data_IF_241249150620
#
_entry.id   IF_241249150620
#
_cell.length_a   1.000
_cell.length_b   1.000
_cell.length_c   1.000
_cell.angle_alpha   90.00
_cell.angle_beta   90.00
_cell.angle_gamma   90.00
#
_symmetry.space_group_name_H-M   'P 1'
#
loop_
_entity.id
_entity.type
_entity.pdbx_description
1 polymer ?
#
# COMPACT_ATOMS: atom_id res chain seq x y z
N UNK A 1 -2.38 -9.78 -13.28
CA UNK A 1 -3.15 -9.57 -11.39
C UNK A 1 -4.42 -9.40 -11.76
N UNK A 2 -4.72 -8.64 -12.27
CA UNK A 2 -6.35 -8.45 -11.98
C UNK A 2 -7.06 -9.39 -12.88
N UNK A 3 -6.66 -9.55 -14.03
CA UNK A 3 -7.58 -10.79 -14.74
C UNK A 3 -7.49 -12.32 -13.31
N UNK A 4 -6.30 -12.49 -13.01
CA UNK A 4 -6.84 -13.74 -11.86
C UNK A 4 -7.52 -13.64 -11.01
N UNK A 5 -7.39 -12.45 -10.23
CA UNK A 5 -7.79 -11.67 -9.28
C UNK A 5 -9.49 -12.01 -9.50
N UNK A 6 -9.88 -11.56 -11.02
CA UNK A 6 -11.32 -11.33 -11.02
C UNK A 6 -11.77 -13.26 -11.46
N UNK A 7 -10.85 -13.80 -11.86
CA UNK A 7 -11.27 -15.33 -11.95
C UNK A 7 -11.88 -16.20 -10.78
N UNK A 8 -10.67 -15.73 -9.91
CA UNK A 8 -10.65 -16.08 -8.36
C UNK A 8 -12.11 -15.48 -7.81
N UNK A 9 -12.42 -14.36 -7.94
CA UNK A 9 -13.58 -13.76 -7.41
C UNK A 9 -15.01 -14.59 -7.95
N UNK A 10 -14.77 -14.65 -9.13
CA UNK A 10 -15.87 -14.89 -9.95
C UNK A 10 -16.34 -16.57 -10.05
N UNK A 11 -15.24 -17.02 -10.35
CA UNK A 11 -15.26 -18.54 -10.54
C UNK A 11 -14.98 -19.53 -9.36
N UNK A 12 -13.88 -19.32 -8.36
CA UNK A 12 -14.35 -20.13 -7.22
C UNK A 12 -14.14 -19.14 -6.41
N UNK A 13 -14.89 -18.09 -5.89
CA UNK A 13 -15.88 -17.74 -4.64
C UNK A 13 -14.83 -16.80 -3.79
N UNK A 14 -13.74 -16.94 -3.91
CA UNK A 14 -12.33 -16.51 -3.11
C UNK A 14 -13.23 -14.41 -2.89
N UNK A 15 -13.01 -14.06 -1.38
CA UNK A 15 -13.44 -12.80 -1.48
C UNK A 15 -12.31 -12.28 -2.00
N UNK A 16 -12.57 -10.87 -2.58
CA UNK A 16 -11.78 -9.74 -2.81
C UNK A 16 -10.81 -9.73 -2.14
N UNK A 17 -11.35 -8.78 -0.87
CA UNK A 17 -10.53 -8.27 0.38
C UNK A 17 -9.37 -9.80 0.47
N UNK A 18 -9.73 -11.02 0.59
CA UNK A 18 -8.62 -12.12 0.87
C UNK A 18 -7.34 -11.94 0.02
N UNK A 19 -7.98 -11.75 -1.29
CA UNK A 19 -6.75 -11.60 -2.42
C UNK A 19 -5.95 -10.97 -2.10
N UNK A 20 -6.29 -9.50 -1.86
CA UNK A 20 -5.67 -8.30 -1.79
C UNK A 20 -5.01 -8.64 -0.39
N UNK A 21 -5.51 -9.15 0.48
CA UNK A 21 -4.68 -9.26 1.85
C UNK A 21 -3.56 -10.25 1.15
N UNK A 22 -3.76 -11.40 0.59
CA UNK A 22 -2.90 -12.19 0.01
C UNK A 22 -1.52 -11.97 -1.20
N UNK A 23 -2.11 -10.85 -1.65
CA UNK A 23 -1.22 -9.79 -2.56
C UNK A 23 -0.26 -9.25 -2.11
N UNK A 24 -0.65 -8.73 -0.89
CA UNK A 24 0.18 -7.21 0.06
C UNK A 24 1.48 -8.48 0.92
N UNK A 25 0.78 -9.44 1.23
CA UNK A 25 1.76 -10.29 1.68
C UNK A 25 2.70 -11.18 1.24
N UNK A 26 2.44 -11.34 0.30
CA UNK A 26 3.44 -11.78 -0.82
C UNK A 26 4.95 -10.88 -1.84
N UNK A 27 4.41 -9.12 -1.06
CA UNK A 27 5.38 -8.18 -1.37
C UNK A 27 6.41 -8.18 -0.25
N UNK A 28 5.67 -8.33 1.30
CA UNK A 28 6.64 -8.45 2.38
C UNK A 28 7.68 -9.09 2.58
N UNK A 29 6.74 -10.34 2.32
CA UNK A 29 7.79 -11.96 1.65
C UNK A 29 9.13 -11.53 1.31
N UNK A 30 8.41 -10.52 0.18
CA UNK A 30 9.95 -10.65 -0.98
C UNK A 30 10.80 -9.27 -0.58
N UNK A 31 10.47 -8.28 0.29
CA UNK A 31 10.83 -7.43 1.01
C UNK A 31 11.69 -7.99 2.20
N UNK A 32 11.28 -8.78 2.75
CA UNK A 32 11.98 -9.86 3.84
C UNK A 32 13.32 -10.26 3.10
N UNK A 33 13.03 -10.47 2.02
CA UNK A 33 14.23 -11.92 2.05
C UNK A 33 15.34 -10.72 1.33
N UNK A 34 15.30 -9.45 0.92
CA UNK A 34 16.22 -8.55 0.60
C UNK A 34 16.45 -7.64 1.49
N UNK A 35 16.20 -7.42 2.48
CA UNK A 35 16.51 -6.42 3.46
C UNK A 35 16.13 -6.90 4.89
N UNK A 36 17.85 -6.88 5.65
CA UNK A 36 17.67 -8.00 7.06
C UNK A 36 17.05 -7.06 7.96
N UNK A 37 16.72 -5.82 8.09
CA UNK A 37 16.18 -5.73 9.13
C UNK A 37 15.36 -4.00 8.37
N UNK A 38 13.97 -4.43 8.65
CA UNK A 38 12.68 -3.58 7.92
C UNK A 38 12.55 -2.35 9.09
N UNK A 39 12.85 -2.27 10.18
CA UNK A 39 12.22 -1.52 11.23
C UNK A 39 12.90 -0.32 11.62
N UNK A 40 13.85 -0.39 10.83
CA UNK A 40 14.88 1.30 11.12
C UNK A 40 15.03 1.88 9.52
N UNK A 41 13.76 0.93 8.80
CA UNK A 41 13.63 1.53 7.10
C UNK A 41 12.67 2.54 7.18
N UNK A 42 12.96 4.07 6.05
CA UNK A 42 11.64 4.59 5.87
C UNK A 42 11.20 4.17 4.22
N UNK A 43 9.99 3.86 4.25
CA UNK A 43 9.72 3.62 2.65
C UNK A 43 8.09 4.34 2.73
N UNK A 44 8.38 4.54 1.79
CA UNK A 44 7.14 5.46 0.81
C UNK A 44 6.30 4.36 0.28
N UNK A 45 4.84 4.16 0.05
CA UNK A 45 4.50 3.28 -1.17
C UNK A 45 3.13 4.50 -1.74
N UNK A 46 3.77 4.61 -3.03
CA UNK A 46 2.56 5.02 -3.99
C UNK A 46 1.35 4.59 -4.56
N UNK A 47 0.27 4.53 -3.67
CA UNK A 47 -0.78 4.09 -3.96
C UNK A 47 -1.71 4.90 -4.54
N UNK A 48 -2.18 4.24 -6.15
CA UNK A 48 -3.29 4.43 -7.11
C UNK A 48 -4.88 4.43 -6.08
N UNK A 49 -5.72 4.66 -6.92
CA UNK A 49 -7.27 4.61 -6.37
C UNK A 49 -8.07 3.12 -6.27
N UNK A 50 -7.70 2.06 -7.10
CA UNK A 50 -8.09 0.89 -7.65
C UNK A 50 -7.18 -0.08 -7.07
N UNK A 51 -7.47 -1.31 -7.21
CA UNK A 51 -7.22 -2.46 -6.50
C UNK A 51 -5.36 -2.28 -6.34
N UNK A 52 -4.55 -2.44 -7.04
CA UNK A 52 -3.18 -2.16 -6.55
C UNK A 52 -3.06 -1.13 -5.54
N UNK A 53 -3.58 -0.31 -5.65
CA UNK A 53 -3.67 1.14 -4.50
C UNK A 53 -4.12 0.14 -3.31
N UNK A 54 -4.99 -0.86 -3.41
CA UNK A 54 -5.56 -1.67 -2.31
C UNK A 54 -4.61 -2.45 -1.49
N UNK A 55 -3.61 -3.43 -2.77
CA UNK A 55 -2.25 -3.94 -1.95
C UNK A 55 -1.62 -3.01 -1.41
N UNK A 56 -1.22 -1.82 -2.08
CA UNK A 56 -0.39 -0.93 -1.31
C UNK A 56 -0.62 -0.43 0.44
N UNK A 57 -2.19 -0.33 0.35
CA UNK A 57 -2.61 -0.17 2.29
C UNK A 57 -2.20 -1.48 2.84
N UNK A 58 -2.08 -2.39 2.56
CA UNK A 58 -2.31 -3.78 3.21
C UNK A 58 -0.68 -3.60 3.01
N UNK A 59 0.28 -3.48 2.29
CA UNK A 59 1.27 -4.12 2.25
C UNK A 59 2.15 -2.90 3.63
N UNK A 60 1.64 -1.39 3.56
CA UNK A 60 1.99 -0.49 4.39
C UNK A 60 0.73 -1.02 5.97
N UNK A 61 0.37 -1.55 5.97
CA UNK A 61 -0.16 -1.66 7.35
C UNK A 61 1.09 -2.64 7.99
N UNK A 62 1.43 -4.00 7.04
CA UNK A 62 2.04 -4.99 7.81
C UNK A 62 3.47 -3.98 7.70
N UNK A 63 4.14 -3.31 7.02
CA UNK A 63 5.49 -2.60 7.35
C UNK A 63 5.11 -2.30 8.43
N UNK A 64 4.27 -1.27 9.20
CA UNK A 64 3.69 -0.99 10.19
C UNK A 64 3.52 -1.43 11.32
N UNK A 65 3.49 -2.54 11.31
CA UNK A 65 3.15 -3.84 12.27
C UNK A 65 5.03 -4.43 12.49
N UNK A 66 5.41 -4.08 11.48
CA UNK A 66 7.20 -4.91 12.14
C UNK A 66 7.53 -3.59 12.27
N UNK A 67 7.05 -2.36 12.79
CA UNK A 67 8.25 -1.16 12.87
C UNK A 67 8.76 -0.26 12.26
N UNK A 68 8.55 -0.69 10.90
CA UNK A 68 9.10 0.23 9.69
C UNK A 68 8.30 1.61 9.63
N UNK A 69 9.25 2.68 9.36
CA UNK A 69 8.20 4.09 9.06
C UNK A 69 7.87 3.97 7.59
N UNK A 70 6.55 3.51 7.32
CA UNK A 70 5.41 2.92 6.44
C UNK A 70 4.88 4.38 6.01
N UNK A 71 4.43 5.20 5.30
CA UNK A 71 3.81 6.16 4.51
C UNK A 71 3.10 6.31 3.48
N UNK A 72 2.12 6.38 3.06
CA UNK A 72 1.32 6.04 2.10
C UNK A 72 1.27 7.17 1.05
N UNK A 73 1.62 7.50 0.35
CA UNK A 73 1.09 8.90 -1.05
C UNK A 73 0.42 8.62 -2.24
N UNK A 74 -1.11 8.56 -2.08
CA UNK A 74 -1.96 8.66 -2.44
C UNK A 74 -2.13 9.55 -3.65
N UNK A 75 -2.10 8.97 -5.29
CA UNK A 75 -2.60 9.38 -6.14
C UNK A 75 -4.23 9.43 -6.27
N UNK A 76 -4.66 10.87 -5.41
CA UNK A 76 -5.99 10.86 -5.97
C UNK A 76 -6.52 11.48 -4.04
N UNK A 77 -7.58 11.27 -3.99
CA UNK A 77 -8.64 11.66 -2.48
C UNK A 77 -8.55 10.10 -1.99
N UNK A 78 -8.41 10.26 -0.87
CA UNK A 78 -9.50 9.02 0.30
C UNK A 78 -10.93 9.14 -0.19
N UNK A 79 -11.69 9.97 -0.15
CA UNK A 79 -12.72 10.09 0.12
C UNK A 79 -13.26 9.69 -1.79
N UNK A 80 -12.09 9.07 -2.83
CA UNK A 80 -12.23 8.33 -4.10
C UNK A 80 -12.70 6.83 -3.93
N UNK A 81 -11.43 6.17 -2.45
CA UNK A 81 -11.49 5.00 -2.53
C UNK A 81 -13.22 4.51 -2.40
N UNK A 82 -12.96 3.00 -3.13
CA UNK A 82 -14.57 1.98 -2.90
C UNK A 82 -14.17 0.63 -2.48
N UNK A 83 -14.98 0.00 -2.06
CA UNK A 83 -14.62 -1.88 -1.95
C UNK A 83 -13.35 -1.91 -1.40
N UNK A 84 -12.63 -2.84 -1.77
CA UNK A 84 -11.83 -3.47 -0.64
C UNK A 84 -10.85 -2.20 -0.36
N UNK A 85 -10.35 -1.40 -1.46
CA UNK A 85 -9.23 -0.50 -1.19
C UNK A 85 -9.78 0.64 -0.01
N UNK A 86 -10.49 0.80 0.03
CA UNK A 86 -11.39 1.84 1.07
C UNK A 86 -11.40 1.10 2.63
N UNK A 87 -11.85 -0.18 3.01
CA UNK A 87 -11.63 -0.93 3.42
C UNK A 87 -10.32 -1.15 4.76
N UNK A 88 -9.15 -1.67 3.16
CA UNK A 88 -7.66 -1.53 3.44
C UNK A 88 -7.32 -0.45 4.11
N UNK A 89 -7.55 0.95 3.08
CA UNK A 89 -6.84 2.31 3.61
C UNK A 89 -7.32 2.83 5.17
N UNK A 90 -8.99 2.18 5.61
CA UNK A 90 -9.35 2.59 6.70
C UNK A 90 -8.46 1.93 8.19
N UNK A 91 -8.44 0.41 7.60
CA UNK A 91 -7.89 -0.39 8.22
C UNK A 91 -6.07 0.31 8.66
N UNK A 92 -5.19 0.62 8.02
CA UNK A 92 -4.35 1.14 7.68
C UNK A 92 -4.07 2.21 8.65
N UNK A 93 -5.53 3.33 8.04
CA UNK A 93 -5.08 4.26 8.74
C UNK A 93 -5.05 4.62 10.51
N UNK A 94 -6.35 3.45 10.95
CA UNK A 94 -6.58 3.03 12.30
C UNK A 94 -5.46 2.78 13.03
N UNK A 95 -4.43 2.14 12.57
CA UNK A 95 -3.58 1.59 13.32
C UNK A 95 -1.76 2.70 13.44
N UNK A 96 -2.19 3.84 12.44
CA UNK A 96 -1.11 4.74 12.77
C UNK A 96 -0.47 5.03 11.39
N UNK A 97 -0.39 4.84 9.90
CA UNK A 97 -0.52 4.94 8.81
C UNK A 97 -0.55 5.98 8.48
N UNK A 98 -0.08 6.91 8.08
CA UNK A 98 0.07 8.11 7.88
C UNK A 98 -0.13 7.89 6.04
N UNK A 99 -0.84 9.13 5.70
CA UNK A 99 -1.41 8.60 4.42
C UNK A 99 -1.59 9.96 3.84
N UNK A 100 -0.90 10.58 2.79
CA UNK A 100 -1.00 12.00 2.29
C UNK A 100 -1.84 11.89 0.60
N UNK A 101 -2.33 12.72 0.60
CA UNK A 101 -3.03 12.70 -0.80
C UNK A 101 -2.01 13.57 -1.64
N UNK A 102 -1.62 13.13 -2.33
CA UNK A 102 -0.99 14.11 -3.89
C UNK A 102 -1.92 14.40 -5.04
N UNK A 103 -1.06 16.01 -5.03
CA UNK A 103 -2.00 16.50 -5.85
C UNK A 103 -0.54 17.38 -7.03
N UNK A 104 -0.86 17.80 -8.13
CA UNK A 104 -0.11 18.28 -8.71
C UNK A 104 0.54 19.80 -7.81
N UNK A 105 -0.17 20.34 -7.19
CA UNK A 105 0.45 21.28 -6.20
C UNK A 105 1.64 20.99 -4.57
N UNK A 106 0.92 20.09 -4.46
CA UNK A 106 1.88 19.67 -3.17
C UNK A 106 2.81 18.50 -3.78
N UNK A 107 3.08 17.92 -4.54
CA UNK A 107 4.23 17.00 -5.50
C UNK A 107 5.55 17.60 -4.44
N UNK A 108 6.00 18.50 -5.06
CA UNK A 108 7.29 18.63 -4.50
C UNK A 108 7.73 18.90 -3.11
N UNK A 109 6.64 19.16 -2.60
CA UNK A 109 6.93 19.24 -0.64
C UNK A 109 7.47 17.66 -0.09
N UNK A 110 7.42 16.29 -1.18
CA UNK A 110 7.80 15.32 -0.58
C UNK A 110 9.41 15.31 -1.23
N UNK A 111 9.63 16.21 -2.38
CA UNK A 111 10.96 15.87 -3.16
C UNK A 111 11.66 15.41 -2.21
N UNK A 112 12.24 16.14 -1.23
CA UNK A 112 12.96 15.94 -0.20
C UNK A 112 13.14 14.65 0.35
N UNK A 113 12.02 14.21 1.06
CA UNK A 113 11.45 12.75 1.94
C UNK A 113 12.16 11.82 1.03
N UNK A 114 11.52 11.74 -0.22
CA UNK A 114 11.24 10.61 -1.02
C UNK A 114 12.85 10.45 -1.56
N UNK A 115 13.96 11.32 -1.77
CA UNK A 115 15.44 11.30 -2.18
C UNK A 115 16.11 10.43 -0.98
N UNK A 116 15.59 10.46 0.30
CA UNK A 116 15.87 10.16 1.85
C UNK A 116 15.70 9.12 1.87
N UNK A 117 14.50 8.49 1.28
CA UNK A 117 14.22 6.92 2.00
C UNK A 117 14.79 6.20 1.54
N UNK A 118 14.27 4.83 2.25
CA UNK A 118 15.15 3.98 1.71
C UNK A 118 14.61 2.80 0.62
N UNK A 119 13.47 2.81 0.67
CA UNK A 119 12.69 1.81 -0.27
C UNK A 119 11.61 2.92 -0.68
N UNK A 120 11.27 2.52 -2.17
CA UNK A 120 9.58 2.85 -2.78
C UNK A 120 9.11 1.99 -3.62
N UNK A 121 7.89 1.44 -2.95
CA UNK A 121 6.76 0.87 -3.52
C UNK A 121 5.77 1.16 -4.38
N UNK A 122 6.00 1.02 -5.87
CA UNK A 122 4.29 1.29 -6.57
C UNK A 122 3.85 0.50 -6.91
N UNK A 123 2.32 1.00 -6.12
CA UNK A 123 0.92 0.78 -6.27
C UNK A 123 0.28 0.77 -7.04
N UNK A 124 0.53 1.95 -8.12
CA UNK A 124 -0.39 2.78 -9.16
C UNK A 124 -1.04 2.32 -9.82
#
# INVERSE_FOLDING_TARGET
>A
MQAIDRYSIDELGIPGITLMENAGVGVIQEIQKRFADLSRKKVFIFCGKGNNGGDGFVIARHLFNLGTDARILLAGKISELKNDAEINAASAQNIGVQVDELNPDNLNQFDHKLRHCDIIIDAI
#
